data_IF_514377793656
#
_entry.id   IF_514377793656
#
_cell.length_a   1.000
_cell.length_b   1.000
_cell.length_c   1.000
_cell.angle_alpha   90.00
_cell.angle_beta   90.00
_cell.angle_gamma   90.00
#
_symmetry.space_group_name_H-M   'P 1'
#
loop_
_entity.id
_entity.type
_entity.pdbx_description
1 polymer ?
#
# COMPACT_ATOMS: atom_id res chain seq x y z
N UNK A 1 1.01 13.72 23.51
CA UNK A 1 1.02 14.32 21.57
C UNK A 1 2.25 15.62 21.33
N UNK A 2 2.41 16.51 22.27
CA UNK A 2 3.46 17.36 21.70
C UNK A 2 4.71 16.60 22.06
N UNK A 3 5.09 15.59 22.57
CA UNK A 3 6.56 14.57 23.22
C UNK A 3 6.58 13.96 21.68
N UNK A 4 5.63 13.98 21.01
CA UNK A 4 6.13 13.05 19.30
C UNK A 4 6.77 13.92 18.59
N UNK A 5 7.81 13.02 17.90
CA UNK A 5 8.43 14.14 16.87
C UNK A 5 7.36 14.93 15.97
N UNK A 6 7.85 16.44 15.38
CA UNK A 6 6.58 17.00 14.62
C UNK A 6 6.64 16.53 12.97
N UNK A 7 7.16 15.99 12.96
CA UNK A 7 6.61 15.04 11.64
C UNK A 7 5.35 13.98 11.80
N UNK A 8 6.01 12.84 12.57
CA UNK A 8 4.61 12.26 13.49
C UNK A 8 3.30 12.74 13.87
N UNK A 9 3.39 14.07 14.17
CA UNK A 9 2.15 14.87 15.18
C UNK A 9 1.43 15.36 13.87
N UNK A 10 2.31 16.16 12.92
CA UNK A 10 1.61 16.42 11.72
C UNK A 10 1.18 15.25 10.91
N UNK A 11 1.61 14.42 11.11
CA UNK A 11 0.99 12.93 10.03
C UNK A 11 -0.51 12.43 10.83
N UNK A 12 -0.56 12.30 12.19
CA UNK A 12 -1.76 11.51 12.99
C UNK A 12 -2.55 12.87 13.14
N UNK A 13 -2.52 14.37 12.59
CA UNK A 13 -3.69 15.12 13.07
C UNK A 13 -4.50 14.50 11.78
N UNK A 14 -3.45 14.53 10.38
CA UNK A 14 -4.00 14.24 9.23
C UNK A 14 -4.69 13.00 9.02
N UNK A 15 -4.22 11.87 9.28
CA UNK A 15 -4.24 10.61 9.39
C UNK A 15 -6.10 10.31 10.03
N UNK A 16 -5.95 10.77 11.12
CA UNK A 16 -7.25 10.89 12.19
C UNK A 16 -8.53 11.42 11.18
N UNK A 17 -8.14 12.39 10.70
CA UNK A 17 -9.55 12.87 9.98
C UNK A 17 -9.03 11.97 8.48
N UNK A 18 -8.29 11.30 7.94
CA UNK A 18 -8.44 10.47 6.94
C UNK A 18 -7.65 11.17 5.56
N UNK A 19 -7.07 12.43 5.80
CA UNK A 19 -6.90 13.02 4.77
C UNK A 19 -5.21 13.23 4.71
N UNK A 20 -4.59 11.96 4.84
CA UNK A 20 -3.14 11.61 4.74
C UNK A 20 -3.24 11.54 3.72
N UNK A 21 -1.37 11.44 3.54
CA UNK A 21 -0.60 11.01 2.04
C UNK A 21 -1.71 9.36 1.57
N UNK A 22 -2.35 9.15 1.79
CA UNK A 22 -3.51 7.55 0.84
C UNK A 22 -3.76 7.49 -0.60
N UNK A 23 -3.77 7.18 -0.82
CA UNK A 23 -3.90 6.83 -2.67
C UNK A 23 -5.41 7.85 -3.10
N UNK A 24 -6.67 7.59 -2.01
CA UNK A 24 -7.92 7.90 -1.82
C UNK A 24 -7.21 9.99 -1.93
N UNK A 25 -6.78 10.28 -1.08
CA UNK A 25 -6.67 11.96 -1.27
C UNK A 25 -5.55 12.04 -2.48
N UNK A 26 -4.55 10.91 -2.45
CA UNK A 26 -3.23 11.76 -3.44
C UNK A 26 -3.92 11.82 -5.01
N UNK A 27 -5.21 11.13 -4.95
CA UNK A 27 -5.91 11.28 -6.31
C UNK A 27 -6.74 12.20 -6.35
N UNK A 28 -7.81 12.38 -5.55
CA UNK A 28 -8.27 13.96 -5.57
C UNK A 28 -7.65 15.41 -5.08
N UNK A 29 -6.36 15.48 -5.14
CA UNK A 29 -5.48 16.10 -4.83
C UNK A 29 -4.49 16.45 -6.19
N UNK A 30 -4.69 15.65 -7.53
CA UNK A 30 -4.12 15.46 -8.40
C UNK A 30 -2.29 15.39 -8.71
N UNK A 31 -2.03 14.66 -7.28
CA UNK A 31 -0.32 13.84 -7.19
C UNK A 31 -0.73 12.35 -8.10
N UNK A 32 -1.73 11.80 -7.96
CA UNK A 32 -1.49 10.11 -8.49
C UNK A 32 -3.02 10.20 -9.64
N UNK A 33 -2.32 9.01 -10.12
CA UNK A 33 -3.38 8.69 -11.03
C UNK A 33 -4.40 7.70 -11.14
N UNK A 34 -3.83 6.89 -9.96
CA UNK A 34 -4.41 5.86 -8.80
C UNK A 34 -4.52 6.03 -7.76
N UNK A 35 -5.48 5.41 -6.86
CA UNK A 35 -5.72 5.40 -5.49
C UNK A 35 -5.55 3.69 -4.82
N UNK A 36 -4.66 2.80 -5.49
CA UNK A 36 -4.54 1.86 -5.41
C UNK A 36 -3.30 1.82 -4.33
N UNK A 37 -3.39 0.90 -3.48
CA UNK A 37 -2.07 0.64 -2.60
C UNK A 37 -0.73 0.38 -3.64
N UNK A 38 -0.24 0.17 -3.31
CA UNK A 38 1.67 -0.18 -4.10
C UNK A 38 2.08 -1.32 -3.61
N UNK A 39 1.35 -1.85 -2.33
CA UNK A 39 1.94 -3.29 -1.84
C UNK A 39 0.92 -4.15 -2.35
N UNK A 40 -0.21 -4.12 -2.46
CA UNK A 40 -1.15 -4.74 -2.90
C UNK A 40 -2.24 -4.65 -4.15
N UNK A 41 -2.25 -3.61 -4.58
CA UNK A 41 -3.13 -3.52 -5.66
C UNK A 41 -4.49 -2.57 -5.24
N UNK A 42 -4.92 -3.37 -4.20
CA UNK A 42 -6.31 -2.34 -3.46
C UNK A 42 -6.69 -1.35 -3.24
N UNK A 43 -7.86 -0.73 -3.18
CA UNK A 43 -8.00 0.29 -2.99
C UNK A 43 -7.73 0.94 -1.33
N UNK A 44 -6.58 2.11 -1.60
CA UNK A 44 -5.98 2.86 -0.56
C UNK A 44 -7.19 3.88 0.37
N UNK A 45 -7.57 4.19 0.77
CA UNK A 45 -7.35 5.00 2.39
C UNK A 45 -7.04 4.81 3.27
N UNK A 46 -6.98 5.63 4.38
CA UNK A 46 -6.09 5.44 5.26
C UNK A 46 -6.22 4.57 6.93
N UNK A 47 -6.95 3.68 6.53
CA UNK A 47 -8.16 2.66 7.18
C UNK A 47 -7.17 1.18 6.53
N UNK A 48 -7.33 1.38 4.93
CA UNK A 48 -6.50 -0.08 4.44
C UNK A 48 -4.91 0.37 5.39
N UNK A 49 -4.05 1.01 5.26
CA UNK A 49 -2.34 1.00 5.80
C UNK A 49 -2.54 -0.23 6.70
N UNK A 50 -2.85 -0.10 8.01
CA UNK A 50 -3.12 -1.09 8.47
C UNK A 50 -3.55 -2.59 8.49
N UNK A 51 -4.32 -2.62 7.48
CA UNK A 51 -5.21 -3.81 7.23
C UNK A 51 -4.65 -4.62 5.66
N UNK A 52 -3.94 -4.01 5.56
CA UNK A 52 -2.96 -4.10 3.79
C UNK A 52 -2.36 -5.49 4.49
N UNK A 53 -2.75 -6.40 3.40
CA UNK A 53 -2.49 -8.19 3.42
C UNK A 53 -1.19 -8.50 2.73
N UNK A 54 -0.51 -7.65 1.91
CA UNK A 54 0.65 -7.40 1.25
C UNK A 54 1.33 -8.37 2.21
N UNK A 55 2.32 -8.78 2.16
CA UNK A 55 3.04 -9.99 2.20
C UNK A 55 4.43 -8.91 3.51
N UNK A 56 5.10 -8.05 2.66
CA UNK A 56 5.63 -6.54 2.97
C UNK A 56 4.77 -6.12 4.19
N UNK A 57 3.92 -5.68 3.97
CA UNK A 57 2.75 -5.17 4.73
C UNK A 57 2.30 -5.30 6.19
N UNK A 58 2.23 -7.01 5.74
CA UNK A 58 1.95 -7.89 6.98
C UNK A 58 3.48 -8.33 8.06
N UNK A 59 4.30 -8.35 7.21
CA UNK A 59 5.78 -8.41 8.21
C UNK A 59 5.67 -6.85 9.09
N UNK A 60 5.59 -6.19 8.26
CA UNK A 60 6.07 -4.75 8.95
C UNK A 60 4.88 -4.45 10.08
N UNK A 61 3.81 -5.52 10.01
CA UNK A 61 2.44 -5.06 10.92
C UNK A 61 3.13 -6.00 12.00
N UNK A 62 3.55 -7.27 11.86
CA UNK A 62 4.12 -8.21 13.10
C UNK A 62 5.51 -7.37 13.70
N UNK A 63 6.12 -6.89 13.06
CA UNK A 63 7.52 -6.72 13.29
C UNK A 63 6.97 -4.98 14.26
N UNK A 64 6.14 -4.26 14.09
CA UNK A 64 6.22 -3.36 14.80
C UNK A 64 5.37 -3.68 16.33
N UNK A 65 3.95 -4.96 16.04
CA UNK A 65 3.48 -5.41 17.15
C UNK A 65 4.22 -6.15 18.11
N UNK A 66 5.41 -7.01 17.71
CA UNK A 66 6.57 -7.53 18.49
C UNK A 66 7.05 -6.69 18.80
N UNK A 67 7.61 -5.39 18.86
CA UNK A 67 8.07 -4.28 19.20
C UNK A 67 7.28 -3.70 20.17
N UNK A 68 6.29 -3.29 20.17
CA UNK A 68 4.88 -2.81 20.95
C UNK A 68 5.18 -3.92 22.20
N UNK A 69 4.85 -5.15 22.14
CA UNK A 69 4.62 -6.36 23.22
C UNK A 69 5.81 -6.24 24.16
N UNK A 70 7.18 -6.20 23.31
CA UNK A 70 8.64 -5.90 23.96
C UNK A 70 8.16 -4.64 24.81
N UNK A 71 7.83 -3.92 24.38
CA UNK A 71 8.04 -2.85 24.87
C UNK A 71 7.09 -2.27 25.83
N UNK A 72 5.88 -2.83 26.37
CA UNK A 72 4.92 -3.30 27.36
C UNK A 72 5.76 -4.09 28.45
N UNK A 73 6.37 -5.27 27.91
CA UNK A 73 7.51 -5.73 29.55
C UNK A 73 8.11 -5.17 29.75
N UNK A 74 8.80 -3.70 28.75
CA UNK A 74 9.68 -2.67 29.35
C UNK A 74 8.96 -2.07 30.53
N UNK A 75 7.67 -2.30 30.57
CA UNK A 75 6.89 -0.80 31.03
C UNK A 75 6.39 -1.45 32.27
N UNK A 76 6.73 -2.50 32.53
CA UNK A 76 5.70 -3.49 33.54
C UNK A 76 4.84 -4.16 33.30
N UNK A 77 4.37 -3.72 32.30
CA UNK A 77 2.78 -3.71 32.08
C UNK A 77 2.04 -5.28 32.59
N UNK A 78 0.67 -4.93 33.37
CA UNK A 78 -0.16 -6.16 33.67
C UNK A 78 -0.19 -7.26 32.82
N UNK A 79 0.46 -8.02 32.60
CA UNK A 79 0.25 -9.22 31.75
C UNK A 79 -1.03 -9.44 30.97
N UNK A 80 -2.29 -9.30 31.98
CA UNK A 80 -3.78 -9.46 31.33
C UNK A 80 -4.38 -8.39 30.45
N UNK A 81 -3.16 -6.98 31.08
CA UNK A 81 -3.72 -5.71 30.48
C UNK A 81 -2.91 -5.55 29.23
N UNK A 82 -1.30 -6.57 28.65
CA UNK A 82 -0.89 -6.42 27.71
C UNK A 82 -1.67 -7.46 26.89
N UNK A 83 -2.48 -8.23 27.62
CA UNK A 83 -2.92 -9.49 26.24
C UNK A 83 -4.22 -8.89 25.79
N UNK A 84 -5.04 -8.33 26.45
CA UNK A 84 -5.80 -7.50 26.33
C UNK A 84 -6.00 -6.58 25.06
N UNK A 85 -4.89 -5.58 25.23
CA UNK A 85 -4.27 -4.42 24.19
C UNK A 85 -4.21 -4.90 22.85
N UNK A 86 -3.16 -6.41 23.08
CA UNK A 86 -2.33 -6.63 21.77
C UNK A 86 -3.97 -7.48 20.94
N UNK A 87 -4.72 -8.40 21.50
CA UNK A 87 -6.10 -8.29 21.15
C UNK A 87 -6.82 -7.64 20.30
N UNK A 88 -6.92 -6.13 21.46
CA UNK A 88 -8.12 -5.52 20.14
C UNK A 88 -7.03 -5.05 19.37
N UNK A 89 -6.11 -4.59 19.28
CA UNK A 89 -4.53 -4.44 17.76
C UNK A 89 -5.22 -5.53 16.71
N UNK A 90 -5.59 -6.74 17.41
CA UNK A 90 -5.99 -7.47 15.91
C UNK A 90 -6.73 -7.38 15.35
N UNK A 91 -8.20 -6.56 15.73
CA UNK A 91 -9.61 -5.98 15.04
C UNK A 91 -9.02 -4.92 14.70
N UNK A 92 -7.61 -4.49 14.31
CA UNK A 92 -7.48 -3.14 13.66
C UNK A 92 -7.01 -3.55 12.37
N UNK A 93 -6.86 -4.82 11.64
CA UNK A 93 -5.88 -5.82 10.94
C UNK A 93 -7.31 -6.46 9.77
N UNK A 94 -8.15 -7.04 11.00
CA UNK A 94 -8.90 -7.50 11.11
C UNK A 94 -10.20 -7.01 11.47
N UNK A 95 -11.24 -6.02 11.28
CA UNK A 95 -12.49 -6.18 12.22
C UNK A 95 -13.36 -6.78 11.81
N UNK A 96 -13.04 -7.90 11.10
CA UNK A 96 -14.42 -8.94 10.66
C UNK A 96 -13.67 -10.15 12.05
N UNK A 97 -12.48 -10.02 12.59
CA UNK A 97 -12.11 -10.74 13.65
C UNK A 97 -13.01 -10.82 15.47
N UNK A 98 -14.28 -11.93 15.47
CA UNK A 98 -14.96 -12.01 16.71
C UNK A 98 -13.88 -11.24 17.91
N UNK A 99 -14.89 -10.35 18.45
CA UNK A 99 -13.92 -10.38 19.71
C UNK A 99 -14.07 -11.01 20.70
N UNK A 100 -13.05 -11.19 21.29
CA UNK A 100 -11.88 -11.79 22.14
C UNK A 100 -13.52 -12.47 23.30
N UNK A 101 -13.81 -13.25 23.45
CA UNK A 101 -15.04 -13.82 24.42
C UNK A 101 -14.66 -14.64 25.49
N UNK A 102 -13.54 -14.05 25.76
CA UNK A 102 -12.86 -14.20 27.63
C UNK A 102 -12.44 -13.39 27.87
N UNK A 103 -12.61 -12.24 28.30
CA UNK A 103 -11.80 -11.31 29.17
C UNK A 103 -11.77 -11.17 30.38
N UNK A 104 -10.63 -11.29 31.22
CA UNK A 104 -10.90 -11.54 32.20
C UNK A 104 -11.82 -10.62 33.64
N UNK A 105 -12.74 -11.24 34.57
CA UNK A 105 -13.76 -9.86 35.04
C UNK A 105 -13.70 -8.69 35.35
N UNK A 106 -12.21 -8.25 36.08
CA UNK A 106 -11.30 -7.32 36.32
C UNK A 106 -11.32 -6.59 35.04
N UNK A 107 -11.27 -6.78 33.97
CA UNK A 107 -10.55 -6.04 32.83
C UNK A 107 -12.10 -5.69 32.13
N UNK A 108 -12.74 -6.35 32.15
CA UNK A 108 -14.12 -6.77 31.33
C UNK A 108 -14.56 -5.06 30.74
N UNK A 109 -14.97 -4.24 32.05
CA UNK A 109 -15.01 -2.46 32.15
C UNK A 109 -13.87 -1.78 31.01
N UNK A 110 -12.76 -1.90 30.99
CA UNK A 110 -11.45 -1.35 30.62
C UNK A 110 -11.77 -1.90 28.82
N UNK A 111 -12.30 -3.46 28.75
CA UNK A 111 -11.99 -3.87 27.07
C UNK A 111 -13.45 -3.22 26.46
N UNK A 112 -14.39 -3.05 27.04
CA UNK A 112 -15.55 -2.71 26.54
C UNK A 112 -15.72 -1.27 26.31
N UNK A 113 -15.12 -0.43 26.85
CA UNK A 113 -14.84 0.80 27.11
C UNK A 113 -13.77 1.13 26.09
N UNK A 114 -13.32 0.63 25.42
CA UNK A 114 -11.95 0.64 24.41
C UNK A 114 -12.45 0.03 23.16
N UNK A 115 -13.88 -0.80 23.32
CA UNK A 115 -14.30 -1.27 22.03
C UNK A 115 -15.51 -0.38 21.25
N UNK A 116 -16.08 0.44 22.36
CA UNK A 116 -16.73 1.67 21.90
C UNK A 116 -15.85 2.77 21.55
N UNK A 117 -14.57 2.56 21.88
CA UNK A 117 -13.64 3.80 21.34
C UNK A 117 -13.50 3.35 19.63
N UNK A 118 -13.34 2.28 19.93
CA UNK A 118 -12.82 1.41 18.62
C UNK A 118 -11.47 0.87 18.24
N UNK A 119 -11.03 -0.23 17.49
CA UNK A 119 -9.74 -0.16 17.25
C UNK A 119 -9.10 0.31 16.26
N UNK A 120 -9.56 1.28 15.37
CA UNK A 120 -9.11 2.50 14.94
C UNK A 120 -8.42 3.53 15.81
N UNK A 121 -9.25 3.59 16.82
CA UNK A 121 -9.02 4.40 17.47
C UNK A 121 -7.93 4.54 18.69
N UNK A 122 -7.75 2.56 19.22
CA UNK A 122 -7.35 2.86 20.02
C UNK A 122 -5.59 2.67 19.24
N UNK A 123 -4.97 1.96 17.80
CA UNK A 123 -3.95 3.11 16.78
C UNK A 123 -3.91 4.03 16.97
N UNK A 124 -4.84 4.83 16.87
CA UNK A 124 -4.62 6.22 16.84
C UNK A 124 -4.33 7.07 17.95
N UNK A 125 -3.91 6.18 18.85
CA UNK A 125 -3.60 6.44 20.41
C UNK A 125 -4.95 6.91 21.24
N UNK A 126 -5.78 6.51 21.00
CA UNK A 126 -7.32 7.11 21.84
C UNK A 126 -7.15 5.70 22.82
N UNK A 127 -6.78 5.98 23.76
CA UNK A 127 -6.67 4.85 25.06
C UNK A 127 -7.97 5.09 26.20
N UNK A 128 -8.41 4.30 26.33
CA UNK A 128 -9.99 4.53 27.26
C UNK A 128 -9.25 5.03 28.66
N UNK A 129 -9.68 5.47 29.31
CA UNK A 129 -9.55 6.45 30.73
C UNK A 129 -9.18 5.41 31.70
N UNK A 130 -9.69 3.76 31.57
CA UNK A 130 -10.08 2.65 32.24
C UNK A 130 -8.94 2.07 32.19
N UNK A 131 -7.48 2.04 31.56
CA UNK A 131 -6.67 1.13 31.83
C UNK A 131 -5.84 1.96 32.51
N UNK A 132 -5.53 3.18 32.63
CA UNK A 132 -4.72 3.41 33.48
C UNK A 132 -4.57 2.80 35.22
N UNK A 133 -6.15 3.15 36.06
CA UNK A 133 -6.50 2.50 37.01
C UNK A 133 -5.81 0.94 37.34
N UNK A 134 -6.31 0.20 35.75
CA UNK A 134 -6.19 -1.23 36.03
C UNK A 134 -4.33 -1.84 36.23
N UNK A 135 -3.51 -0.71 35.63
CA UNK A 135 -2.23 -0.97 35.42
C UNK A 135 -1.60 -0.35 36.90
N UNK A 136 -2.62 1.03 37.79
CA UNK A 136 -2.36 1.43 38.72
C UNK A 136 -2.17 0.17 40.09
N UNK A 137 -3.13 -0.82 39.89
CA UNK A 137 -3.44 -1.72 41.04
C UNK A 137 -2.34 -3.03 40.60
N UNK A 138 -1.82 -3.32 39.46
CA UNK A 138 -0.57 -4.33 39.40
C UNK A 138 0.37 -3.58 39.47
N UNK A 139 0.58 -1.85 39.61
CA UNK A 139 1.78 -1.71 39.79
C UNK A 139 2.16 -1.66 41.23
N UNK A 140 0.97 -1.24 42.20
CA UNK A 140 1.16 -1.18 43.73
C UNK A 140 0.89 -2.79 44.06
N UNK A 141 0.93 -3.45 43.36
CA UNK A 141 0.96 -4.73 43.88
C UNK A 141 2.69 -5.44 43.87
N UNK A 142 3.11 -5.29 42.83
CA UNK A 142 4.37 -5.19 42.53
C UNK A 142 5.39 -4.08 43.18
N UNK A 143 4.80 -3.02 44.41
CA UNK A 143 5.72 -2.52 44.80
C UNK A 143 6.49 -0.88 43.78
N UNK A 144 6.16 -0.93 42.41
CA UNK A 144 6.59 -0.21 41.86
C UNK A 144 6.13 1.25 41.65
N UNK A 145 6.91 2.30 41.71
CA UNK A 145 6.77 3.95 41.88
C UNK A 145 6.38 4.27 40.61
N UNK A 146 6.62 3.60 39.31
CA UNK A 146 5.90 3.71 38.33
C UNK A 146 4.54 4.65 38.06
N UNK A 147 4.70 5.79 37.42
CA UNK A 147 3.58 6.42 37.22
C UNK A 147 2.16 6.02 36.04
N UNK A 148 1.15 5.91 36.01
CA UNK A 148 0.26 4.80 35.46
C UNK A 148 0.01 5.70 34.87
N UNK A 149 -0.33 7.24 34.56
CA UNK A 149 -0.83 8.10 34.49
C UNK A 149 0.11 8.01 32.75
N UNK A 150 1.49 8.37 33.26
CA UNK A 150 2.60 8.59 32.34
C UNK A 150 2.89 7.00 31.46
N UNK A 151 2.26 6.08 32.19
CA UNK A 151 2.78 4.56 30.95
C UNK A 151 1.09 5.15 29.55
N UNK A 152 0.23 5.07 30.37
CA UNK A 152 -1.20 5.21 29.62
C UNK A 152 -0.52 6.80 28.30
N UNK A 153 0.09 7.34 28.31
CA UNK A 153 0.62 8.63 27.45
C UNK A 153 1.48 8.02 27.05
N UNK A 154 2.91 7.31 27.35
CA UNK A 154 3.57 6.69 26.30
C UNK A 154 2.79 5.00 25.32
N UNK A 155 2.11 5.08 26.05
CA UNK A 155 1.40 3.95 25.73
C UNK A 155 1.25 4.19 23.89
N UNK A 156 0.39 5.59 24.47
CA UNK A 156 -0.86 6.19 23.50
C UNK A 156 0.17 6.99 22.28
N UNK A 157 1.26 7.15 23.23
CA UNK A 157 2.39 7.21 21.46
C UNK A 157 3.35 6.06 20.87
N UNK A 158 2.96 4.75 21.69
CA UNK A 158 3.91 3.98 20.82
C UNK A 158 2.39 3.54 19.83
N UNK A 159 1.61 3.18 20.17
CA UNK A 159 0.36 3.06 19.67
C UNK A 159 0.46 4.13 17.78
N UNK A 160 0.51 5.19 18.16
CA UNK A 160 0.56 6.15 17.65
C UNK A 160 2.36 5.88 16.40
N UNK A 161 3.17 5.26 16.95
CA UNK A 161 4.39 5.70 16.66
C UNK A 161 4.13 3.97 15.49
N UNK A 162 3.34 2.80 16.32
CA UNK A 162 3.07 1.76 15.25
C UNK A 162 2.30 1.86 13.86
N UNK A 163 1.37 3.38 14.06
CA UNK A 163 0.15 3.48 12.58
C UNK A 163 1.20 3.76 11.85
N UNK A 164 2.30 5.30 12.35
CA UNK A 164 2.97 5.80 11.53
C UNK A 164 4.02 4.70 10.74
N UNK A 165 4.37 4.02 11.08
CA UNK A 165 5.63 2.90 10.85
C UNK A 165 4.90 1.75 9.43
N UNK A 166 3.95 1.76 10.33
CA UNK A 166 2.97 1.34 8.69
C UNK A 166 2.47 2.37 7.43
N UNK A 167 2.56 3.54 7.54
CA UNK A 167 2.13 4.09 6.54
C UNK A 167 3.84 4.44 5.94
N UNK A 168 5.24 4.81 6.54
CA UNK A 168 6.14 4.84 6.03
C UNK A 168 6.53 3.87 5.34
N UNK A 169 6.47 2.51 6.31
CA UNK A 169 6.63 1.45 5.12
C UNK A 169 6.47 1.54 3.64
N UNK A 170 4.62 1.73 3.85
CA UNK A 170 3.90 2.12 2.62
C UNK A 170 4.80 3.00 1.73
N UNK A 171 4.91 3.74 1.79
CA UNK A 171 5.52 4.69 1.36
C UNK A 171 7.06 4.88 1.07
N UNK A 172 7.57 3.88 1.13
CA UNK A 172 8.63 3.56 0.67
C UNK A 172 8.73 2.59 -0.37
N UNK A 173 7.35 1.69 -0.44
CA UNK A 173 7.03 1.14 -1.63
C UNK A 173 6.64 1.61 -2.58
N UNK A 174 6.11 2.33 -2.53
CA UNK A 174 5.13 3.19 -4.01
C UNK A 174 6.28 3.78 -4.40
N UNK A 175 7.65 3.83 -4.34
CA UNK A 175 8.97 3.88 -5.07
C UNK A 175 9.70 3.28 -5.59
N UNK A 176 9.66 2.24 -4.78
CA UNK A 176 10.85 0.78 -4.95
C UNK A 176 9.80 -0.14 -6.43
N UNK A 177 10.70 -1.30 -6.14
CA UNK A 177 10.15 -1.89 -7.56
C UNK A 177 9.78 -3.43 -6.71
N UNK A 178 8.93 -3.47 -5.55
CA UNK A 178 7.88 -3.94 -5.53
C UNK A 178 6.47 -3.25 -5.11
N UNK A 179 6.45 -2.18 -5.98
CA UNK A 179 5.74 -1.66 -6.37
C UNK A 179 4.68 -2.63 -7.53
N UNK A 180 3.49 -2.95 -7.05
CA UNK A 180 2.48 -3.83 -7.66
C UNK A 180 2.29 -3.66 -9.00
N UNK A 181 1.87 -2.20 -8.93
CA UNK A 181 1.25 -1.05 -9.95
C UNK A 181 2.44 -1.02 -11.19
N UNK A 182 3.69 -0.63 -10.58
CA UNK A 182 4.93 -0.82 -11.44
C UNK A 182 5.19 -1.95 -11.97
N UNK A 183 5.09 -3.10 -11.34
CA UNK A 183 5.58 -4.00 -11.81
C UNK A 183 4.53 -4.80 -13.03
N UNK A 184 3.37 -4.44 -12.38
CA UNK A 184 2.05 -4.63 -13.51
C UNK A 184 2.16 -4.04 -15.01
N UNK A 185 2.87 -2.55 -14.58
CA UNK A 185 2.87 -1.88 -16.10
C UNK A 185 4.34 -2.14 -16.65
N UNK A 186 5.21 -2.36 -15.97
CA UNK A 186 6.85 -3.07 -16.82
C UNK A 186 6.53 -3.99 -17.38
N UNK A 187 5.54 -5.19 -16.58
CA UNK A 187 5.06 -6.28 -17.53
C UNK A 187 4.32 -5.93 -19.16
N UNK A 188 3.32 -5.38 -18.91
CA UNK A 188 2.37 -4.85 -20.09
C UNK A 188 3.44 -4.22 -20.79
N UNK A 189 4.27 -3.25 -20.75
CA UNK A 189 5.21 -2.71 -21.85
C UNK A 189 6.12 -3.70 -22.18
N UNK A 190 6.63 -4.39 -21.56
CA UNK A 190 7.77 -5.55 -21.81
C UNK A 190 7.29 -6.35 -22.52
N UNK A 191 5.54 -6.99 -22.24
CA UNK A 191 5.00 -7.66 -23.55
C UNK A 191 4.62 -6.87 -24.42
N UNK A 192 4.33 -5.62 -24.42
CA UNK A 192 3.84 -4.83 -26.13
C UNK A 192 5.11 -4.56 -26.74
N UNK A 193 6.64 -4.53 -26.12
CA UNK A 193 7.55 -4.74 -26.69
C UNK A 193 8.04 -6.49 -27.56
N UNK A 194 7.78 -7.26 -26.89
CA UNK A 194 8.15 -8.40 -27.24
C UNK A 194 6.83 -8.82 -28.52
N UNK A 195 5.71 -8.22 -28.19
CA UNK A 195 4.89 -8.05 -29.54
C UNK A 195 5.80 -7.05 -30.78
N UNK A 196 5.76 -6.41 -30.65
CA UNK A 196 6.48 -5.14 -31.20
C UNK A 196 7.84 -6.01 -32.16
N UNK A 197 8.83 -6.58 -31.63
CA UNK A 197 9.98 -7.20 -31.77
C UNK A 197 9.13 -8.71 -32.77
N UNK A 198 8.23 -9.13 -32.51
CA UNK A 198 7.78 -10.51 -33.29
C UNK A 198 6.69 -10.26 -34.74
N UNK A 199 6.31 -8.89 -34.49
CA UNK A 199 5.74 -8.59 -35.67
C UNK A 199 6.89 -7.78 -36.64
N UNK A 200 7.96 -7.80 -36.23
CA UNK A 200 9.09 -7.45 -36.94
C UNK A 200 8.90 -6.31 -37.71
N UNK A 201 10.07 -5.63 -38.62
CA UNK A 201 10.29 -4.11 -39.40
C UNK A 201 9.62 -4.09 -40.17
N UNK A 202 8.15 -4.93 -40.60
CA UNK A 202 7.18 -4.66 -41.77
C UNK A 202 6.17 -3.68 -41.10
N UNK A 203 5.47 -2.78 -41.47
CA UNK A 203 4.24 -1.79 -41.72
C UNK A 203 5.02 -0.66 -40.90
N UNK A 204 6.42 -0.80 -40.50
CA UNK A 204 7.06 0.57 -40.34
C UNK A 204 7.72 1.41 -41.19
N UNK A 205 7.87 2.61 -40.71
CA UNK A 205 9.01 3.76 -41.79
C UNK A 205 10.58 2.86 -41.60
N UNK A 206 11.41 3.13 -42.93
CA UNK A 206 12.57 2.54 -42.86
C UNK A 206 12.98 3.00 -41.14
N UNK A 207 12.97 4.62 -40.88
CA UNK A 207 13.98 5.12 -40.03
C UNK A 207 13.44 4.53 -38.52
N UNK A 208 12.16 3.89 -38.39
CA UNK A 208 11.35 3.04 -37.02
C UNK A 208 11.93 1.85 -37.29
N UNK A 209 12.37 1.49 -38.14
CA UNK A 209 12.68 -0.30 -38.60
C UNK A 209 14.25 -0.36 -37.93
N UNK A 210 14.96 0.67 -37.54
CA UNK A 210 16.45 0.66 -36.90
C UNK A 210 16.27 0.39 -35.27
N UNK A 211 15.19 0.92 -34.91
CA UNK A 211 14.87 0.39 -33.42
C UNK A 211 14.73 -1.23 -33.26
N UNK A 212 14.43 -1.77 -34.26
CA UNK A 212 13.79 -2.86 -34.16
C UNK A 212 15.47 -3.59 -34.28
N UNK A 213 16.36 -3.12 -35.02
CA UNK A 213 18.07 -4.13 -35.28
C UNK A 213 18.58 -4.22 -34.18
N UNK A 214 17.82 -3.36 -32.94
CA UNK A 214 19.14 -3.97 -31.96
C UNK A 214 18.77 -4.59 -31.37
N UNK A 215 19.39 -5.58 -30.44
CA UNK A 215 18.70 -6.93 -29.45
C UNK A 215 17.65 -6.54 -28.50
N UNK A 216 16.56 -7.04 -28.27
CA UNK A 216 15.63 -6.80 -27.76
C UNK A 216 15.77 -6.83 -26.74
N UNK A 217 16.31 -7.62 -25.54
CA UNK A 217 17.10 -7.38 -24.25
C UNK A 217 17.38 -6.12 -23.77
N UNK A 218 18.29 -4.85 -25.20
CA UNK A 218 19.20 -4.45 -24.68
C UNK A 218 17.74 -3.12 -24.28
N UNK A 219 16.46 -3.31 -25.04
CA UNK A 219 15.24 -2.38 -25.06
C UNK A 219 15.10 -2.58 -23.35
N UNK A 220 14.65 -4.14 -22.96
CA UNK A 220 13.68 -4.32 -22.38
C UNK A 220 14.87 -4.21 -20.79
N UNK A 221 15.87 -3.84 -21.06
CA UNK A 221 17.02 -3.52 -19.58
C UNK A 221 17.37 -2.67 -19.46
N UNK A 222 16.47 -1.55 -20.46
CA UNK A 222 15.93 0.06 -20.53
C UNK A 222 15.14 0.60 -18.79
N UNK A 223 15.17 1.82 -18.09
CA UNK A 223 14.40 2.11 -17.78
C UNK A 223 12.70 2.12 -17.81
N UNK A 224 11.78 1.85 -16.92
CA UNK A 224 10.01 2.09 -17.71
C UNK A 224 9.75 2.99 -18.40
N UNK A 225 10.28 4.30 -17.91
CA UNK A 225 9.97 5.71 -18.87
C UNK A 225 10.52 5.68 -20.42
N UNK A 226 11.91 4.90 -20.64
CA UNK A 226 11.89 5.14 -21.80
C UNK A 226 11.74 3.58 -22.55
N UNK A 227 11.23 2.65 -22.11
CA UNK A 227 10.85 1.46 -22.29
C UNK A 227 9.21 2.00 -22.89
N UNK A 228 8.52 2.66 -21.66
CA UNK A 228 6.79 3.24 -22.63
C UNK A 228 7.43 4.00 -24.27
N UNK A 229 8.21 5.16 -24.16
CA UNK A 229 8.23 5.98 -24.88
C UNK A 229 8.42 5.42 -26.47
N UNK A 230 9.52 4.06 -26.11
CA UNK A 230 9.91 3.30 -26.94
C UNK A 230 8.42 2.69 -27.69
N UNK A 231 7.89 2.03 -26.90
CA UNK A 231 6.97 1.36 -27.27
C UNK A 231 5.32 1.95 -27.81
N UNK A 232 5.52 3.52 -27.47
CA UNK A 232 4.19 4.53 -27.59
C UNK A 232 4.77 4.99 -29.13
N UNK A 233 5.96 5.35 -29.32
CA UNK A 233 6.70 5.62 -30.78
C UNK A 233 5.93 4.56 -31.91
N UNK A 234 6.88 2.95 -31.73
CA UNK A 234 6.55 2.15 -32.50
C UNK A 234 5.43 1.80 -32.84
N UNK A 235 4.60 1.99 -32.22
CA UNK A 235 2.69 1.47 -32.15
C UNK A 235 2.19 2.78 -33.26
N UNK A 236 2.47 4.17 -32.28
CA UNK A 236 2.27 4.96 -32.86
C UNK A 236 2.88 4.75 -34.63
N UNK A 237 3.88 5.04 -34.60
CA UNK A 237 4.80 4.73 -36.49
C UNK A 237 3.81 3.71 -37.21
N UNK A 238 3.73 2.50 -36.52
CA UNK A 238 3.11 1.24 -37.19
C UNK A 238 1.61 1.56 -37.66
N UNK A 239 1.10 2.12 -36.63
CA UNK A 239 -0.56 2.53 -36.66
C UNK A 239 -0.40 3.64 -38.47
N UNK A 240 0.06 4.42 -38.19
CA UNK A 240 0.12 5.57 -39.20
C UNK A 240 0.72 4.57 -40.58
N UNK A 241 1.52 4.45 -40.51
CA UNK A 241 2.13 3.78 -41.86
C UNK A 241 1.23 2.17 -42.02
N UNK A 242 0.56 1.57 -41.39
CA UNK A 242 -0.66 0.62 -42.25
C UNK A 242 -1.78 1.55 -42.66
N UNK A 243 -2.16 2.43 -41.96
CA UNK A 243 -3.04 3.30 -42.55
C UNK A 243 -2.66 4.04 -44.08
N UNK A 244 -1.16 4.24 -43.91
CA UNK A 244 -0.89 5.01 -45.48
C UNK A 244 -1.11 4.02 -46.23
N UNK A 245 -0.12 3.19 -46.07
CA UNK A 245 -0.79 1.94 -47.08
C UNK A 245 -1.95 0.62 -47.59
N UNK A 246 -2.85 1.11 -46.70
CA UNK A 246 -4.18 0.60 -46.42
C UNK A 246 -4.68 0.48 -48.32
N UNK A 247 -4.43 1.97 -48.77
CA UNK A 247 -5.12 1.92 -50.05
C UNK A 247 -4.10 1.09 -50.79
N UNK A 248 -3.22 1.22 -51.20
CA UNK A 248 -2.73 0.69 -51.95
C UNK A 248 -2.37 -0.95 -51.83
N UNK A 249 -2.64 -1.39 -51.04
CA UNK A 249 -2.99 -3.18 -50.79
C UNK A 249 -4.33 -3.25 -50.97
N UNK A 250 -5.43 -2.41 -51.13
CA UNK A 250 -6.89 -2.39 -51.60
C UNK A 250 -6.35 -3.13 -53.04
N UNK A 251 -5.58 -2.12 -53.31
CA UNK A 251 -5.67 -2.03 -55.04
C UNK A 251 -5.04 -3.36 -55.23
N UNK A 252 -3.71 -3.49 -55.29
CA UNK A 252 -3.12 -4.87 -54.94
C UNK A 252 -3.75 -5.81 -54.60
N UNK A 253 -4.72 -6.59 -53.44
CA UNK A 253 -5.62 -7.44 -53.36
C UNK A 253 -6.45 -7.51 -54.44
N UNK A 254 -7.68 -6.32 -55.28
CA UNK A 254 -8.02 -6.36 -55.90
C UNK A 254 -7.46 -6.91 -57.22
N UNK A 255 -6.48 -6.34 -57.75
CA UNK A 255 -5.44 -7.03 -58.79
C UNK A 255 -5.35 -8.64 -58.66
N UNK A 256 -4.75 -9.24 -57.64
CA UNK A 256 -4.29 -10.40 -57.43
C UNK A 256 -5.92 -11.41 -57.36
N UNK A 257 -6.97 -10.85 -56.26
CA UNK A 257 -8.12 -11.18 -56.84
C UNK A 257 -9.31 -10.46 -57.29
N UNK A 258 -9.27 -10.56 -58.54
CA UNK A 258 -10.88 -10.00 -59.06
C UNK A 258 -11.82 -10.78 -58.96
N UNK A 259 -12.88 -9.94 -58.46
CA UNK A 259 -14.06 -10.38 -58.51
C UNK A 259 -14.78 -11.13 -59.45
N UNK A 260 -15.08 -12.70 -58.97
CA UNK A 260 -15.51 -13.81 -60.75
C UNK A 260 -16.97 -12.79 -60.74
N UNK A 261 -16.47 -12.38 -61.99
CA UNK A 261 -17.74 -11.76 -62.93
C UNK A 261 -18.24 -12.86 -63.68
N UNK A 262 -19.08 -14.00 -63.06
CA UNK A 262 -19.93 -15.06 -63.55
C UNK A 262 -21.65 -14.24 -64.27
N UNK A 263 -21.26 -14.42 -66.13
CA UNK A 263 -22.46 -14.04 -66.13
C UNK A 263 -24.20 -14.08 -65.97
#
# INVERSE_FOLDING_TARGET
MRSLPAGVQRWTTKHVVGMCGVGKFKVRWGYDTSAACPCCGEFKDHLHVPRCRAPSASAEWDRQTVALDLWLDTQVTDPAIKHALLSLLKGVCDPSLPSIRMVPGGLSSAFRSQQRIGYQGLLEGRLSRQWAPLQEEYLQSRGSQRSPTLWASRLSHQLILLGFQLWEHRNSVQHSEDNVQLQERSQQVNDGIHNQFDMGPTDLPKVVQRMLSVKRRTVLNKPLVDREEWLKLVRMERTAYRRALAPQRRILHRFFHPADHSP
#
